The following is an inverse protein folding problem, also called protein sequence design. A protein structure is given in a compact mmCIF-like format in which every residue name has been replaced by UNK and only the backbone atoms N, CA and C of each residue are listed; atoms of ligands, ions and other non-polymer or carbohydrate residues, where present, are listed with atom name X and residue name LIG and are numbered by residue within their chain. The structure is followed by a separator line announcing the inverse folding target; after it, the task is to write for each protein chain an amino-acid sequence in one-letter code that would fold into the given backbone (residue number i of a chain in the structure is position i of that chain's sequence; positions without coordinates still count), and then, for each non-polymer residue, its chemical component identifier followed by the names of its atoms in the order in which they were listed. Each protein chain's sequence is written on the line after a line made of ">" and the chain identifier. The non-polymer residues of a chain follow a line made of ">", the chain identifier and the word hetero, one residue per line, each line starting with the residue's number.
data_IF_710211858558
#
_entry.id   IF_710211858558
#
_cell.length_a   1.000
_cell.length_b   1.000
_cell.length_c   1.000
_cell.angle_alpha   90.00
_cell.angle_beta   90.00
_cell.angle_gamma   90.00
#
_symmetry.space_group_name_H-M   'P 1'
#
loop_
_entity.id
_entity.type
_entity.pdbx_description
1 polymer ?
#
# COMPACT_ATOMS: atom_id res chain seq x y z
N UNK A 1 10.13 -6.12 -16.72
CA UNK A 1 9.05 -5.03 -17.25
C UNK A 1 9.36 -3.93 -16.46
N UNK A 2 8.89 -2.77 -16.47
CA UNK A 2 9.14 -1.54 -15.68
C UNK A 2 7.94 -1.45 -14.70
N UNK A 3 8.23 -1.39 -13.18
CA UNK A 3 7.44 -1.63 -12.38
C UNK A 3 7.30 -0.34 -11.47
N UNK A 4 5.98 0.65 -11.53
CA UNK A 4 6.08 1.83 -10.64
C UNK A 4 5.11 1.44 -9.48
N UNK A 5 5.69 1.21 -7.80
CA UNK A 5 5.31 1.11 -6.86
C UNK A 5 4.82 2.63 -6.60
N UNK A 6 3.80 2.74 -5.87
CA UNK A 6 2.91 3.99 -5.61
C UNK A 6 2.50 3.34 -4.47
N UNK A 7 3.01 4.34 -3.26
CA UNK A 7 2.55 4.29 -2.00
C UNK A 7 2.92 5.11 -0.90
N UNK A 8 2.31 4.89 1.06
CA UNK A 8 3.68 5.44 1.75
C UNK A 8 4.85 4.79 2.15
N UNK A 9 5.37 5.91 2.11
CA UNK A 9 7.00 4.97 2.62
C UNK A 9 7.21 5.05 4.05
N UNK A 10 7.93 4.37 4.46
CA UNK A 10 8.01 4.45 6.12
C UNK A 10 6.91 4.00 6.62
N UNK A 11 5.88 3.10 6.49
CA UNK A 11 4.35 2.62 6.66
C UNK A 11 5.20 1.39 7.83
N UNK A 12 4.79 1.62 8.86
CA UNK A 12 5.07 -0.02 10.15
C UNK A 12 4.89 -0.94 9.54
N UNK A 13 4.78 -1.38 8.21
CA UNK A 13 4.49 -2.98 7.68
C UNK A 13 5.62 -2.97 7.05
N UNK A 14 5.94 -1.72 6.62
CA UNK A 14 7.02 -0.98 5.17
C UNK A 14 6.74 -1.85 4.04
N UNK A 15 4.97 -1.83 3.39
CA UNK A 15 4.88 -2.51 2.61
C UNK A 15 5.16 -2.21 1.17
N UNK A 16 5.47 -1.19 0.92
CA UNK A 16 6.24 -0.13 0.02
C UNK A 16 6.85 -0.53 -0.27
N UNK A 17 8.54 -0.81 0.29
CA UNK A 17 9.62 -1.26 0.67
C UNK A 17 9.57 -2.50 0.25
N UNK A 18 9.30 -3.41 1.00
CA UNK A 18 9.12 -4.71 0.79
C UNK A 18 8.56 -5.53 -0.75
N UNK A 19 7.14 -5.07 -0.90
CA UNK A 19 7.07 -4.82 -2.75
C UNK A 19 8.35 -4.32 -3.28
N UNK A 20 9.05 -3.55 -3.33
CA UNK A 20 10.09 -3.40 -3.73
C UNK A 20 11.02 -3.92 -4.11
N UNK A 21 11.55 -4.60 -3.02
CA UNK A 21 12.28 -5.58 -2.49
C UNK A 21 11.97 -6.61 -3.77
N UNK A 22 10.67 -7.50 -3.34
CA UNK A 22 10.37 -8.69 -4.50
C UNK A 22 10.30 -8.43 -5.69
N UNK A 23 9.71 -7.13 -6.19
CA UNK A 23 10.16 -7.24 -7.73
C UNK A 23 11.32 -6.85 -8.49
N UNK A 24 12.70 -6.23 -7.22
CA UNK A 24 13.57 -6.47 -7.85
C UNK A 24 14.39 -7.93 -7.69
N UNK A 25 13.73 -8.86 -6.88
CA UNK A 25 14.61 -10.13 -6.71
C UNK A 25 13.94 -10.48 -7.94
N UNK A 26 12.77 -10.50 -8.27
CA UNK A 26 12.01 -11.10 -9.71
C UNK A 26 12.66 -10.94 -10.76
N UNK A 27 13.94 -9.56 -10.82
CA UNK A 27 14.28 -9.46 -12.31
C UNK A 27 13.43 -7.93 -12.66
N UNK A 28 13.08 -7.85 -11.84
CA UNK A 28 12.25 -5.99 -12.71
C UNK A 28 12.87 -4.98 -12.48
N UNK A 29 12.75 -4.05 -13.33
CA UNK A 29 13.01 -2.88 -13.21
C UNK A 29 12.04 -1.60 -12.20
N UNK A 30 12.40 -1.76 -11.39
CA UNK A 30 11.67 -1.20 -9.66
C UNK A 30 11.79 0.51 -9.39
N UNK A 31 10.67 1.28 -9.83
CA UNK A 31 10.58 2.38 -8.89
C UNK A 31 9.68 2.73 -7.74
N UNK A 32 9.95 3.39 -6.84
CA UNK A 32 8.83 3.86 -5.93
C UNK A 32 8.95 4.94 -6.14
N UNK A 33 7.25 5.40 -5.70
CA UNK A 33 7.00 6.69 -5.51
C UNK A 33 6.36 7.34 -4.40
N UNK A 34 6.76 7.53 -3.62
CA UNK A 34 6.36 8.14 -2.09
C UNK A 34 5.47 9.28 -1.60
N UNK A 35 4.06 8.84 -1.68
CA UNK A 35 3.12 9.88 -1.46
C UNK A 35 3.15 11.03 -0.44
N UNK A 36 4.17 10.95 0.51
CA UNK A 36 4.88 11.38 1.67
C UNK A 36 6.31 11.76 1.54
N UNK A 37 6.69 12.04 0.12
CA UNK A 37 8.52 12.26 -0.31
C UNK A 37 9.21 11.23 -0.46
N UNK A 38 9.84 11.53 -1.20
CA UNK A 38 11.14 9.93 -1.35
C UNK A 38 11.75 10.60 -0.65
N UNK A 39 13.02 11.81 -0.78
CA UNK A 39 13.78 12.51 0.10
C UNK A 39 13.12 13.48 1.23
N UNK A 40 14.74 13.37 2.39
CA UNK A 40 14.06 14.29 3.79
C UNK A 40 13.74 15.78 3.01
N UNK A 41 13.94 16.41 2.10
CA UNK A 41 13.89 17.33 1.09
C UNK A 41 12.02 17.27 0.34
N UNK A 42 11.85 16.34 -0.11
CA UNK A 42 10.16 15.80 -0.11
C UNK A 42 9.68 15.52 0.87
N UNK A 43 10.32 15.15 2.03
CA UNK A 43 9.13 14.79 3.19
C UNK A 43 9.07 16.27 4.35
N UNK A 44 9.54 16.92 4.18
CA UNK A 44 10.12 18.54 4.64
C UNK A 44 8.76 18.99 3.55
N UNK A 45 8.99 19.63 2.58
CA UNK A 45 7.77 20.23 1.38
C UNK A 45 6.03 19.35 2.02
N UNK A 46 6.56 18.18 1.80
CA UNK A 46 4.70 17.47 1.85
C UNK A 46 4.36 17.88 2.85
N UNK A 47 5.20 17.55 3.88
CA UNK A 47 4.93 17.92 5.78
C UNK A 47 4.22 19.65 5.57
N UNK A 48 4.73 20.04 5.41
CA UNK A 48 4.82 22.21 4.89
C UNK A 48 3.83 22.29 4.36
N UNK A 49 3.25 21.74 2.81
CA UNK A 49 2.14 21.87 1.89
C UNK A 49 0.85 21.70 2.70
N UNK A 50 1.45 20.26 3.40
CA UNK A 50 -0.36 19.57 4.03
C UNK A 50 -0.75 20.37 5.06
N UNK A 51 0.18 21.04 5.90
CA UNK A 51 -0.61 21.84 6.94
C UNK A 51 -1.08 23.37 6.42
N UNK A 52 -0.52 23.83 5.51
CA UNK A 52 -1.22 24.89 4.70
C UNK A 52 -2.19 24.78 4.02
N UNK A 53 -2.05 24.22 2.95
CA UNK A 53 -2.71 24.17 1.97
C UNK A 53 -3.21 22.73 0.91
N UNK A 54 -3.86 21.82 1.50
CA UNK A 54 -4.45 20.08 0.59
C UNK A 54 -4.30 21.29 -1.11
N UNK A 55 -5.08 21.50 -1.25
CA UNK A 55 -5.18 21.49 -2.85
C UNK A 55 -3.93 21.55 -3.70
N UNK A 56 -2.78 22.68 -3.20
CA UNK A 56 -1.63 22.65 -3.39
C UNK A 56 -1.02 21.59 -3.40
N UNK A 57 -1.17 20.83 -2.16
CA UNK A 57 -0.24 19.33 -2.04
C UNK A 57 -0.81 18.48 -3.38
N UNK A 58 -2.15 18.31 -3.61
CA UNK A 58 -2.79 17.67 -4.60
C UNK A 58 -2.14 17.64 -6.07
N UNK A 59 -1.65 19.10 -6.11
CA UNK A 59 -1.04 20.02 -7.50
C UNK A 59 -0.07 19.26 -7.82
N UNK A 60 1.26 19.58 -6.86
CA UNK A 60 2.58 19.01 -6.35
C UNK A 60 2.61 17.49 -7.25
N UNK A 61 1.70 16.59 -6.24
CA UNK A 61 2.25 15.21 -5.80
C UNK A 61 1.77 14.71 -7.28
N UNK A 62 0.57 15.52 -7.80
CA UNK A 62 0.18 15.12 -9.69
C UNK A 62 1.23 15.20 -10.31
N UNK A 63 1.90 16.72 -10.52
CA UNK A 63 2.70 17.26 -11.21
C UNK A 63 4.48 16.33 -10.66
N UNK A 64 4.58 15.59 -9.77
CA UNK A 64 6.12 15.34 -9.71
C UNK A 64 5.82 13.62 -10.03
N UNK A 65 4.52 13.08 -9.96
CA UNK A 65 4.05 11.70 -10.10
C UNK A 65 4.01 11.78 -11.78
N UNK A 66 3.21 12.85 -12.55
CA UNK A 66 3.77 13.41 -13.75
C UNK A 66 4.78 12.74 -14.61
N UNK A 67 5.96 13.54 -13.68
CA UNK A 67 6.98 13.27 -14.47
C UNK A 67 7.76 11.85 -14.02
N UNK A 68 7.25 11.10 -12.98
CA UNK A 68 7.59 9.34 -12.41
C UNK A 68 7.34 8.86 -14.17
N UNK A 69 6.05 9.19 -13.89
CA UNK A 69 5.24 8.17 -15.28
C UNK A 69 6.15 8.41 -16.52
N UNK A 70 6.47 10.05 -17.21
CA UNK A 70 7.13 10.35 -18.61
C UNK A 70 8.48 9.83 -18.31
N UNK A 71 9.44 9.64 -17.43
CA UNK A 71 10.20 9.86 -17.60
C UNK A 71 10.79 8.08 -17.24
N UNK A 72 10.16 7.18 -16.19
CA UNK A 72 9.85 5.72 -16.22
C UNK A 72 9.53 5.12 -17.09
N UNK A 73 8.17 5.51 -17.88
CA UNK A 73 7.12 5.01 -18.61
C UNK A 73 7.06 3.23 -18.64
N UNK A 74 6.61 3.26 -16.89
CA UNK A 74 6.11 2.02 -16.15
C UNK A 74 5.34 1.13 -17.20
N UNK A 75 5.61 -0.10 -17.36
CA UNK A 75 4.17 -1.68 -17.90
C UNK A 75 3.23 -1.59 -17.14
N UNK A 76 3.67 -1.43 -15.48
CA UNK A 76 3.28 -1.46 -14.54
C UNK A 76 3.04 -0.62 -13.28
N UNK A 77 2.09 -0.39 -12.56
CA UNK A 77 1.86 0.36 -11.92
C UNK A 77 1.13 -0.18 -10.63
N UNK A 78 1.68 -0.79 -9.68
CA UNK A 78 1.14 -1.01 -8.36
C UNK A 78 0.64 -0.22 -7.24
N UNK A 79 0.15 0.23 -6.74
CA UNK A 79 -0.43 0.75 -5.73
C UNK A 79 -1.03 0.05 -4.16
N UNK A 80 0.38 0.86 -3.27
CA UNK A 80 0.21 -0.04 -2.29
C UNK A 80 -0.55 0.71 -1.01
N UNK A 81 -1.73 0.42 -0.87
CA UNK A 81 -2.84 0.96 -0.12
C UNK A 81 -3.50 2.06 -1.28
N UNK A 82 -4.28 1.24 -1.81
CA UNK A 82 -5.11 2.08 -2.70
C UNK A 82 -5.79 3.45 -2.55
N UNK A 83 -6.53 2.98 -1.67
CA UNK A 83 -7.55 4.03 -1.12
C UNK A 83 -6.75 4.95 -0.45
N UNK A 84 -5.64 5.03 0.03
CA UNK A 84 -4.93 6.06 1.01
C UNK A 84 -3.90 7.49 0.26
N UNK A 85 -3.97 6.43 -1.57
CA UNK A 85 -3.27 7.72 -2.18
C UNK A 85 -4.64 9.00 -2.88
N UNK A 86 -4.21 9.92 -2.82
CA UNK A 86 -5.31 10.86 -3.39
C UNK A 86 -5.67 10.84 -4.79
N UNK A 87 -6.87 11.00 -5.20
CA UNK A 87 -7.50 11.19 -6.24
C UNK A 87 -6.66 11.62 -7.61
N UNK A 88 -5.78 13.19 -7.53
CA UNK A 88 -5.13 13.80 -7.85
C UNK A 88 -3.84 12.82 -9.04
N UNK A 89 -3.72 11.95 -8.03
CA UNK A 89 -2.36 10.62 -8.89
C UNK A 89 -3.31 9.89 -9.63
N UNK A 90 -4.28 9.03 -9.27
CA UNK A 90 -4.96 8.38 -10.52
C UNK A 90 -5.56 9.39 -11.78
N UNK A 91 -6.15 10.62 -11.26
CA UNK A 91 -6.38 11.10 -12.66
C UNK A 91 -4.95 11.70 -13.54
N UNK A 92 -3.80 11.43 -13.03
CA UNK A 92 -3.24 11.64 -14.17
C UNK A 92 -2.53 10.72 -15.00
N UNK A 93 -3.29 9.47 -14.43
CA UNK A 93 -3.22 8.17 -15.65
C UNK A 93 -4.21 8.62 -17.00
N UNK A 94 -4.70 9.44 -16.55
CA UNK A 94 -5.97 10.02 -18.15
C UNK A 94 -5.31 10.17 -18.86
N UNK A 95 -3.89 10.90 -18.76
CA UNK A 95 -3.30 11.64 -19.94
C UNK A 95 -1.66 10.76 -20.01
N UNK A 96 -1.54 9.32 -19.91
CA UNK A 96 -0.12 8.69 -19.76
C UNK A 96 -0.51 7.90 -20.99
N UNK A 97 0.84 8.27 -21.53
CA UNK A 97 0.94 7.20 -23.00
C UNK A 97 1.93 6.75 -22.85
N UNK A 98 2.36 5.01 -23.03
CA UNK A 98 1.10 4.71 -23.00
C UNK A 98 0.86 4.20 -21.36
N UNK A 99 -0.15 3.82 -21.44
CA UNK A 99 -1.34 3.73 -19.83
C UNK A 99 -0.32 2.21 -19.47
N UNK A 100 0.07 2.93 -17.87
CA UNK A 100 0.49 0.98 -17.08
C UNK A 100 -0.76 0.40 -17.06
N UNK A 101 -0.61 -1.32 -16.79
CA UNK A 101 -1.41 -1.51 -16.22
C UNK A 101 -1.29 -1.26 -14.81
N UNK A 102 -2.68 -1.15 -13.85
CA UNK A 102 -2.75 -0.23 -12.75
C UNK A 102 -3.38 -1.57 -11.65
N UNK A 103 -2.52 -1.92 -10.96
CA UNK A 103 -2.62 -3.09 -9.93
C UNK A 103 -3.22 -2.16 -8.49
N UNK A 104 -4.24 -2.53 -8.03
CA UNK A 104 -4.90 -1.73 -6.64
C UNK A 104 -4.11 -2.46 -5.24
N UNK A 105 -3.72 -2.40 -4.39
CA UNK A 105 -3.26 -3.50 -3.12
C UNK A 105 -4.46 -2.80 -2.04
N UNK A 106 -5.55 -3.53 -1.20
CA UNK A 106 -5.73 -2.85 -0.54
C UNK A 106 -5.52 -3.72 0.90
N UNK A 107 -5.13 -3.51 1.99
CA UNK A 107 -5.11 -4.24 3.11
C UNK A 107 -5.66 -3.25 4.61
N UNK A 108 -6.48 -2.66 4.40
CA UNK A 108 -7.27 -1.19 5.31
C UNK A 108 -8.80 -1.02 4.87
N UNK A 109 -9.33 -1.08 5.67
CA UNK A 109 -10.65 -0.35 5.56
C UNK A 109 -10.66 0.62 4.66
N UNK A 110 -12.02 0.57 3.86
CA UNK A 110 -12.26 1.32 2.46
C UNK A 110 -13.69 2.16 2.81
N UNK A 111 -13.91 3.15 2.30
CA UNK A 111 -15.52 3.46 2.09
C UNK A 111 -15.98 3.31 0.59
N UNK A 112 -17.14 3.79 0.19
CA UNK A 112 -17.88 3.54 -0.90
C UNK A 112 -17.76 4.81 -1.43
N UNK A 113 -17.14 6.15 -1.22
CA UNK A 113 -16.78 7.23 -1.74
C UNK A 113 -15.29 6.59 -2.22
N UNK A 114 -14.72 5.72 -2.17
CA UNK A 114 -13.77 5.46 -3.12
C UNK A 114 -14.27 5.43 -4.52
N UNK A 115 -14.92 4.86 -4.92
CA UNK A 115 -15.50 4.84 -6.12
C UNK A 115 -14.65 5.26 -7.25
N UNK A 116 -14.61 6.45 -7.04
CA UNK A 116 -13.97 7.36 -7.88
C UNK A 116 -12.47 6.99 -8.51
N UNK A 117 -11.90 6.63 -7.67
CA UNK A 117 -10.38 6.18 -7.75
C UNK A 117 -10.37 4.38 -8.51
N UNK A 118 -11.70 3.82 -8.19
CA UNK A 118 -11.50 2.16 -8.75
C UNK A 118 -11.43 2.63 -10.08
N UNK A 119 -12.40 3.35 -10.68
CA UNK A 119 -12.35 3.52 -12.10
C UNK A 119 -10.78 3.43 -12.98
N UNK A 120 -9.74 4.00 -12.31
CA UNK A 120 -8.65 4.39 -12.97
C UNK A 120 -7.50 2.90 -12.65
N UNK A 121 -8.13 1.64 -11.91
CA UNK A 121 -7.18 0.49 -11.03
C UNK A 121 -7.97 -0.73 -12.32
N UNK A 122 -7.07 -1.76 -12.76
CA UNK A 122 -7.52 -2.50 -13.94
C UNK A 122 -7.64 -3.44 -12.84
N UNK A 123 -6.80 -3.88 -12.16
CA UNK A 123 -7.44 -4.77 -10.86
C UNK A 123 -7.04 -4.97 -9.50
N UNK A 124 -7.93 -5.12 -8.57
CA UNK A 124 -7.60 -4.87 -7.03
C UNK A 124 -6.99 -6.61 -6.55
N UNK A 125 -6.51 -6.51 -5.81
CA UNK A 125 -5.68 -7.38 -4.94
C UNK A 125 -6.55 -7.29 -3.20
N UNK A 126 -6.85 -7.87 -2.50
CA UNK A 126 -7.38 -7.79 -1.21
C UNK A 126 -6.11 -9.15 -0.33
N UNK A 127 -5.86 -8.06 1.14
CA UNK A 127 -5.25 -9.27 2.22
C UNK A 127 -6.39 -9.59 2.95
N UNK A 128 -7.32 -9.50 2.42
CA UNK A 128 -8.49 -10.15 3.53
C UNK A 128 -9.68 -10.58 2.37
N UNK A 129 -10.23 -11.36 2.58
CA UNK A 129 -11.78 -11.61 1.59
C UNK A 129 -13.19 -11.25 2.25
N UNK A 130 -12.96 -10.51 3.50
CA UNK A 130 -13.98 -9.91 3.68
C UNK A 130 -14.30 -8.42 3.20
N UNK A 131 -13.01 -7.90 2.72
CA UNK A 131 -12.95 -6.49 1.71
C UNK A 131 -13.35 -6.76 0.06
N UNK A 132 -13.54 -7.95 -0.33
CA UNK A 132 -13.85 -8.48 -1.67
C UNK A 132 -14.96 -8.35 -1.80
N UNK A 133 -15.96 -8.76 -0.66
CA UNK A 133 -17.35 -8.51 -0.76
C UNK A 133 -18.11 -7.35 -0.63
N UNK A 134 -17.11 -6.45 0.35
CA UNK A 134 -17.14 -5.15 0.12
C UNK A 134 -16.88 -4.21 -1.03
N UNK A 135 -16.37 -4.35 -1.71
CA UNK A 135 -15.76 -3.75 -3.09
C UNK A 135 -16.92 -4.45 -4.13
N UNK A 136 -17.58 -5.86 -3.98
CA UNK A 136 -18.48 -5.97 -5.12
C UNK A 136 -19.75 -5.42 -4.78
N UNK A 137 -19.94 -5.19 -3.32
CA UNK A 137 -21.15 -4.43 -2.66
C UNK A 137 -21.10 -2.88 -3.11
N UNK A 138 -19.73 -2.26 -3.00
CA UNK A 138 -19.46 -0.91 -3.48
C UNK A 138 -19.70 -1.15 -4.92
N UNK A 139 -19.49 -2.02 -5.76
CA UNK A 139 -19.65 -1.74 -7.21
C UNK A 139 -18.81 -1.31 -8.31
N UNK A 140 -17.00 -2.13 -7.44
CA UNK A 140 -15.83 -1.88 -8.20
C UNK A 140 -16.05 -2.14 -9.40
N UNK A 141 -15.85 -1.59 -10.45
CA UNK A 141 -15.89 -1.81 -12.19
C UNK A 141 -14.36 -3.39 -12.42
N UNK A 142 -13.67 -2.99 -11.39
CA UNK A 142 -12.53 -4.00 -11.94
C UNK A 142 -12.58 -4.91 -11.48
N UNK A 143 -11.61 -5.96 -11.76
CA UNK A 143 -11.84 -7.88 -11.64
C UNK A 143 -11.11 -7.60 -10.02
N UNK A 144 -11.59 -8.56 -8.92
CA UNK A 144 -11.39 -8.46 -7.73
C UNK A 144 -10.83 -9.64 -7.51
N UNK A 145 -9.40 -9.53 -6.33
CA UNK A 145 -8.96 -11.03 -5.94
C UNK A 145 -8.19 -11.27 -4.68
N UNK A 146 -8.41 -12.13 -4.11
CA UNK A 146 -7.24 -12.62 -2.82
C UNK A 146 -5.56 -12.55 -2.82
N UNK A 147 -4.90 -11.76 -2.68
CA UNK A 147 -3.28 -12.00 -2.46
C UNK A 147 -2.71 -11.68 -0.65
N UNK A 148 -2.39 -12.78 -0.12
CA UNK A 148 -2.33 -13.05 1.21
C UNK A 148 -0.86 -12.14 1.15
N UNK A 149 -0.97 -11.67 2.37
CA UNK A 149 0.46 -10.87 2.67
C UNK A 149 1.49 -11.85 3.41
N UNK A 150 2.76 -11.78 2.38
CA UNK A 150 3.61 -12.55 2.62
C UNK A 150 4.77 -11.71 3.25
N UNK A 151 5.81 -12.45 3.93
CA UNK A 151 6.76 -12.12 5.02
C UNK A 151 8.04 -11.88 3.67
N UNK A 152 8.96 -10.61 3.96
CA UNK A 152 10.02 -10.57 3.33
C UNK A 152 11.20 -11.49 3.71
N UNK A 153 11.70 -12.50 3.22
CA UNK A 153 12.39 -13.73 3.88
C UNK A 153 14.28 -13.14 3.90
N UNK A 154 14.22 -11.84 3.21
CA UNK A 154 15.89 -11.55 3.84
C UNK A 154 15.51 -10.95 4.44
N UNK A 155 14.66 -10.39 5.51
CA UNK A 155 14.69 -9.65 6.86
C UNK A 155 13.87 -10.49 7.88
N UNK A 156 13.07 -11.15 7.64
CA UNK A 156 12.33 -12.13 8.35
C UNK A 156 12.79 -13.82 8.28
N UNK A 157 13.34 -14.69 8.49
CA UNK A 157 13.93 -15.92 8.84
C UNK A 157 13.73 -16.21 10.07
N UNK A 158 13.71 -17.92 9.77
CA UNK A 158 13.91 -18.46 11.23
C UNK A 158 15.17 -18.71 11.86
N UNK A 159 15.88 -18.47 12.81
CA UNK A 159 17.11 -18.42 13.36
C UNK A 159 16.74 -19.87 14.59
N UNK A 160 17.56 -20.44 14.61
CA UNK A 160 17.85 -21.53 15.27
C UNK A 160 18.04 -20.51 16.80
N UNK A 161 16.85 -21.59 17.83
CA UNK A 161 16.77 -21.17 18.93
C UNK A 161 16.00 -21.80 20.25
N UNK A 162 15.62 -22.45 21.01
CA UNK A 162 14.89 -22.76 22.09
C UNK A 162 13.81 -21.94 21.83
N UNK A 163 12.95 -22.87 21.87
CA UNK A 163 11.10 -22.49 22.29
C UNK A 163 10.94 -21.80 23.60
N UNK A 164 10.29 -20.43 23.78
CA UNK A 164 9.96 -19.85 24.96
C UNK A 164 8.34 -20.23 25.06
N UNK A 165 7.82 -20.38 26.05
CA UNK A 165 6.55 -20.45 26.28
C UNK A 165 5.60 -19.42 26.78
N UNK A 166 6.32 -18.11 26.00
CA UNK A 166 5.53 -16.96 26.36
C UNK A 166 4.65 -16.32 25.17
N UNK A 167 3.93 -15.65 25.13
CA UNK A 167 3.25 -15.03 24.33
C UNK A 167 3.97 -13.33 23.95
N UNK A 168 4.66 -13.23 22.75
CA UNK A 168 4.77 -12.11 22.16
C UNK A 168 3.54 -11.01 21.32
N UNK A 169 3.44 -10.39 22.40
CA UNK A 169 2.56 -9.04 21.46
C UNK A 169 3.18 -8.18 21.25
N UNK A 170 2.85 -7.83 19.94
CA UNK A 170 3.24 -6.61 19.36
C UNK A 170 1.73 -5.33 18.77
N UNK A 171 1.72 -4.65 19.27
CA UNK A 171 0.35 -3.90 18.70
C UNK A 171 0.45 -2.74 19.63
N UNK A 172 -0.18 -2.16 18.93
CA UNK A 172 -0.61 -0.65 19.82
C UNK A 172 -1.25 -0.96 21.34
N UNK A 173 -0.77 -0.51 22.56
CA UNK A 173 -1.79 -0.67 23.43
C UNK A 173 -2.79 0.15 23.22
N UNK A 174 -3.84 -1.02 23.94
CA UNK A 174 -5.16 -0.48 24.26
C UNK A 174 -5.93 -0.99 25.06
N UNK A 175 -6.68 -0.90 26.25
CA UNK A 175 -7.41 -1.53 27.16
C UNK A 175 -8.02 -2.86 26.79
N UNK A 176 -8.62 -2.59 25.60
CA UNK A 176 -9.22 -3.97 25.04
C UNK A 176 -8.56 -4.83 24.57
N UNK A 177 -7.00 -4.56 23.86
CA UNK A 177 -6.12 -5.18 23.43
C UNK A 177 -5.48 -6.01 24.48
N UNK A 178 -4.99 -5.52 26.01
CA UNK A 178 -4.38 -6.16 26.99
C UNK A 178 -5.49 -6.82 27.63
N UNK A 179 -6.73 -6.32 27.44
CA UNK A 179 -7.46 -6.97 28.55
C UNK A 179 -7.63 -8.79 27.40
N UNK A 180 -7.69 -8.68 25.98
CA UNK A 180 -8.09 -9.81 25.46
C UNK A 180 -6.63 -10.86 25.36
N UNK A 181 -5.22 -9.94 25.63
CA UNK A 181 -3.92 -11.20 25.91
C UNK A 181 -4.04 -11.74 26.75
N UNK A 182 -4.35 -11.08 27.92
CA UNK A 182 -4.74 -11.53 29.81
C UNK A 182 -6.10 -12.51 29.49
N UNK A 183 -6.71 -12.32 28.63
CA UNK A 183 -7.61 -13.38 28.88
C UNK A 183 -7.32 -14.56 28.21
N UNK A 184 -5.90 -15.04 27.52
CA UNK A 184 -5.70 -15.94 26.72
C UNK A 184 -4.91 -16.92 27.75
N UNK A 185 -5.45 -17.94 28.26
CA UNK A 185 -5.15 -19.22 29.34
C UNK A 185 -4.85 -20.05 28.67
N UNK A 186 -4.86 -20.37 27.48
CA UNK A 186 -4.61 -21.70 26.65
C UNK A 186 -3.98 -21.27 24.89
N UNK A 187 -3.09 -22.15 24.68
CA UNK A 187 -2.91 -21.70 23.38
C UNK A 187 -4.52 -21.64 22.00
N UNK A 188 -4.14 -20.25 21.44
CA UNK A 188 -5.02 -20.01 20.53
C UNK A 188 -4.26 -20.33 19.06
N UNK A 189 -5.32 -21.27 18.10
CA UNK A 189 -5.18 -20.92 17.01
C UNK A 189 -5.77 -19.84 15.88
N UNK A 190 -5.19 -19.50 15.22
CA UNK A 190 -5.53 -18.43 14.50
C UNK A 190 -5.63 -18.85 12.86
N UNK A 191 -6.65 -19.10 12.24
CA UNK A 191 -6.66 -19.07 10.87
C UNK A 191 -6.85 -18.20 10.28
#
# INVERSE_FOLDING_TARGET
>A
MKVLLVGKRGSIVLWLENMAAAFREAGHETRMFAINGFTPWDYLQVKLVKQFRKPALDTLLARQFEQALRSFRPDLMLVVGAFGIPLAIYQTLASANPKPWVIGLVGDKFSTGERAKAEFIDQFYFSDTFFIDLATQAGFPSALDYLPLAVNPRQFYPRPGTRINEILFIANHTPYREELVRSIQTPVTIY
#
